data_IF_629770082632
#
_entry.id   IF_629770082632
#
_cell.length_a   1.000
_cell.length_b   1.000
_cell.length_c   1.000
_cell.angle_alpha   90.00
_cell.angle_beta   90.00
_cell.angle_gamma   90.00
#
_symmetry.space_group_name_H-M   'P 1'
#
loop_
_entity.id
_entity.type
_entity.pdbx_description
1 polymer ?
#
# COMPACT_ATOMS: atom_id res chain seq x y z
N UNK A 1 24.48 -4.39 39.01
CA UNK A 1 24.99 -3.76 38.51
C UNK A 1 24.17 -4.19 37.04
N UNK A 2 23.06 -3.28 36.18
CA UNK A 2 23.11 -4.08 35.10
C UNK A 2 24.15 -3.26 34.11
N UNK A 3 24.55 -3.94 32.64
CA UNK A 3 25.16 -3.67 31.96
C UNK A 3 24.37 -2.76 31.11
N UNK A 4 24.72 -1.52 30.91
CA UNK A 4 23.63 -0.80 29.83
C UNK A 4 24.49 -1.39 28.20
N UNK A 5 24.25 -1.35 27.29
CA UNK A 5 24.87 -2.15 25.71
C UNK A 5 24.30 -0.65 25.33
N UNK A 6 24.81 -0.20 25.04
CA UNK A 6 24.87 0.95 24.13
C UNK A 6 25.34 0.86 22.84
N UNK A 7 24.16 0.65 21.91
CA UNK A 7 24.72 0.23 20.47
C UNK A 7 24.53 1.33 19.32
N UNK A 8 26.00 1.98 19.45
CA UNK A 8 26.53 2.92 18.38
C UNK A 8 26.33 2.48 16.81
N UNK A 9 25.00 2.68 16.05
CA UNK A 9 25.33 2.27 14.89
C UNK A 9 25.53 3.64 13.36
N UNK A 10 26.94 3.54 13.38
CA UNK A 10 26.84 4.70 12.17
C UNK A 10 26.89 4.07 10.73
N UNK A 11 25.62 4.57 10.40
CA UNK A 11 25.51 4.07 9.06
C UNK A 11 25.64 5.45 8.28
N UNK A 12 26.66 5.60 7.43
CA UNK A 12 26.77 6.62 6.97
C UNK A 12 25.75 6.41 4.96
N UNK A 13 25.24 7.36 5.00
CA UNK A 13 24.49 7.05 3.51
C UNK A 13 25.16 8.15 2.93
N UNK A 14 25.92 8.13 1.46
CA UNK A 14 26.70 8.48 0.63
C UNK A 14 25.27 9.06 -0.34
N UNK A 15 25.05 10.46 -0.47
CA UNK A 15 23.96 10.55 -1.67
C UNK A 15 24.96 11.78 -2.59
N UNK A 16 24.51 11.69 -3.71
CA UNK A 16 25.21 12.68 -4.94
C UNK A 16 24.11 13.52 -4.68
N UNK A 17 24.00 14.83 -4.42
CA UNK A 17 23.41 15.79 -4.99
C UNK A 17 24.00 17.38 -5.79
N UNK A 18 23.75 17.48 -6.74
CA UNK A 18 24.19 18.33 -7.82
C UNK A 18 25.76 18.42 -7.70
N UNK A 19 26.19 17.44 -7.74
CA UNK A 19 28.31 17.00 -7.73
C UNK A 19 28.64 17.71 -6.42
N UNK A 20 28.08 16.94 -5.55
CA UNK A 20 27.91 17.28 -3.68
C UNK A 20 27.89 16.28 -2.92
N UNK A 21 28.79 15.95 -2.48
CA UNK A 21 29.08 14.26 -1.35
C UNK A 21 28.36 14.78 -0.23
N UNK A 22 27.23 14.34 0.30
CA UNK A 22 26.59 14.62 1.58
C UNK A 22 27.04 13.27 2.31
N UNK A 23 27.57 13.52 3.60
CA UNK A 23 28.07 12.35 4.10
C UNK A 23 27.30 12.40 5.71
N UNK A 24 26.10 12.03 5.66
CA UNK A 24 25.03 11.66 6.65
C UNK A 24 25.53 10.59 7.42
N UNK A 25 25.93 10.52 8.84
CA UNK A 25 26.54 9.41 9.71
C UNK A 25 25.60 8.99 10.89
N UNK A 26 24.82 10.34 11.07
CA UNK A 26 23.56 9.75 12.39
C UNK A 26 21.84 9.50 11.97
N UNK A 27 21.82 9.82 10.71
CA UNK A 27 20.61 9.62 10.20
C UNK A 27 18.99 8.81 10.79
N UNK A 28 19.52 7.92 10.55
CA UNK A 28 18.29 6.80 11.01
C UNK A 28 18.02 6.12 12.43
N UNK A 29 19.43 6.54 13.45
CA UNK A 29 18.50 6.41 14.76
C UNK A 29 17.42 7.67 15.27
N UNK A 30 17.74 8.78 14.37
CA UNK A 30 16.16 9.68 14.56
C UNK A 30 15.11 9.91 14.18
N UNK A 31 15.21 8.49 12.75
CA UNK A 31 13.66 8.61 11.95
C UNK A 31 12.90 7.46 12.92
N UNK A 32 11.80 8.47 13.73
CA UNK A 32 10.68 8.26 14.11
C UNK A 32 9.53 7.72 13.29
N UNK A 33 9.38 8.27 12.19
CA UNK A 33 8.32 7.95 11.37
C UNK A 33 8.72 7.45 9.72
N UNK A 34 8.43 6.72 9.28
CA UNK A 34 9.07 6.12 8.01
C UNK A 34 7.79 5.80 6.92
N UNK A 35 7.00 6.37 6.29
CA UNK A 35 6.22 6.41 5.53
C UNK A 35 7.07 6.39 4.17
N UNK A 36 6.71 5.19 3.48
CA UNK A 36 7.38 4.93 1.84
C UNK A 36 6.02 4.67 1.08
N UNK A 37 4.75 5.14 1.61
CA UNK A 37 3.66 4.43 0.92
C UNK A 37 3.13 5.06 -0.72
N UNK A 38 2.79 4.49 -1.08
CA UNK A 38 2.14 5.02 -2.40
C UNK A 38 3.04 4.91 -3.92
N UNK A 39 3.87 4.47 -3.38
CA UNK A 39 5.00 4.20 -4.67
C UNK A 39 5.17 2.88 -5.12
N UNK A 40 6.15 3.04 -6.01
CA UNK A 40 6.51 1.75 -6.75
C UNK A 40 7.41 0.83 -6.39
N UNK A 41 7.97 1.01 -5.22
CA UNK A 41 8.96 -0.01 -4.37
C UNK A 41 8.51 -1.64 -4.72
N UNK A 42 9.36 -1.96 -4.95
CA UNK A 42 9.22 -3.52 -5.19
C UNK A 42 10.58 -4.69 -4.64
N UNK A 43 9.81 -6.14 -4.94
CA UNK A 43 11.23 -6.46 -4.06
C UNK A 43 10.53 -7.07 -2.50
N UNK A 44 11.60 -7.57 -1.91
CA UNK A 44 11.54 -8.21 -0.51
C UNK A 44 11.65 -6.79 0.15
N UNK A 45 11.02 -6.97 1.62
CA UNK A 45 11.41 -6.01 2.27
C UNK A 45 12.72 -5.83 3.37
N UNK A 46 13.82 -5.41 3.01
CA UNK A 46 15.27 -5.82 3.52
C UNK A 46 15.43 -5.64 4.86
N UNK A 47 16.58 -7.12 5.49
CA UNK A 47 16.49 -6.94 6.96
C UNK A 47 16.90 -5.70 7.27
N UNK A 48 17.72 -5.17 6.96
CA UNK A 48 18.71 -4.26 7.46
C UNK A 48 17.02 -3.26 8.36
N UNK A 49 15.62 -3.01 7.61
CA UNK A 49 15.02 -2.13 8.04
C UNK A 49 14.75 -2.09 9.87
N UNK A 50 15.01 -3.52 10.23
CA UNK A 50 14.78 -3.88 11.79
C UNK A 50 15.87 -3.27 12.78
N UNK A 51 16.91 -3.23 11.86
CA UNK A 51 18.03 -1.57 12.78
C UNK A 51 17.53 -0.36 13.00
N UNK A 52 16.16 -0.36 12.61
CA UNK A 52 15.67 1.46 12.93
C UNK A 52 14.98 1.65 13.95
N UNK A 53 15.81 1.22 15.70
CA UNK A 53 15.31 1.20 16.40
C UNK A 53 14.74 1.81 17.07
N UNK A 54 14.37 2.89 16.62
CA UNK A 54 13.84 4.62 17.13
C UNK A 54 12.83 4.33 15.88
N UNK A 55 12.14 3.96 15.00
CA UNK A 55 10.80 4.04 14.26
C UNK A 55 9.62 3.87 15.10
N UNK A 56 8.77 4.76 15.60
CA UNK A 56 7.19 4.56 15.69
C UNK A 56 6.05 4.08 15.06
N UNK A 57 6.41 4.80 13.79
CA UNK A 57 5.51 4.55 12.76
C UNK A 57 6.04 4.07 11.29
N UNK A 58 5.59 2.95 11.38
CA UNK A 58 6.37 2.79 9.44
C UNK A 58 4.72 2.09 8.65
N UNK A 59 5.23 2.66 7.34
CA UNK A 59 3.90 2.60 6.51
C UNK A 59 4.66 2.26 5.39
N UNK A 60 4.47 1.23 4.68
CA UNK A 60 4.97 0.31 3.42
C UNK A 60 4.03 0.11 2.60
N UNK A 61 2.93 0.57 2.79
CA UNK A 61 1.06 0.43 2.05
C UNK A 61 1.13 0.59 0.35
N UNK A 62 0.58 0.44 -0.28
CA UNK A 62 0.30 0.99 -1.55
C UNK A 62 1.78 0.78 -2.19
N UNK A 63 2.25 -0.10 -2.51
CA UNK A 63 3.61 -0.72 -2.79
C UNK A 63 3.19 -2.02 -4.02
N UNK A 64 4.85 -2.21 -4.46
CA UNK A 64 4.67 -3.78 -5.07
C UNK A 64 5.92 -4.50 -4.28
N UNK A 65 6.11 -4.53 -2.79
CA UNK A 65 6.69 -5.21 -2.21
C UNK A 65 6.18 -6.94 -2.05
N UNK A 66 7.36 -7.93 -1.96
CA UNK A 66 6.86 -9.36 -2.51
C UNK A 66 8.13 -10.01 -1.15
N UNK A 67 7.72 -11.83 -1.02
CA UNK A 67 8.10 -11.87 -0.16
C UNK A 67 8.01 -11.93 1.26
N UNK A 68 8.30 -12.78 2.36
CA UNK A 68 8.10 -12.69 3.65
C UNK A 68 8.36 -11.66 4.50
N UNK A 69 7.32 -11.57 5.49
CA UNK A 69 8.27 -10.23 6.75
C UNK A 69 8.86 -11.18 7.56
N UNK A 70 10.54 -10.26 7.77
CA UNK A 70 11.13 -10.93 8.38
C UNK A 70 10.65 -11.37 9.80
N UNK A 71 11.29 -12.33 10.47
CA UNK A 71 11.09 -13.49 11.63
C UNK A 71 11.80 -12.57 12.91
N UNK A 72 12.73 -11.27 12.17
CA UNK A 72 13.16 -10.36 13.21
C UNK A 72 12.17 -9.61 13.31
N UNK A 73 11.35 -9.30 12.78
CA UNK A 73 10.01 -7.93 13.25
C UNK A 73 10.06 -7.83 14.25
N UNK A 74 9.84 -8.67 15.33
CA UNK A 74 9.84 -8.07 16.61
C UNK A 74 10.76 -7.65 17.47
N UNK A 75 11.56 -7.45 17.00
CA UNK A 75 12.95 -6.42 17.53
C UNK A 75 12.83 -5.41 17.74
N UNK A 76 12.02 -4.60 16.51
CA UNK A 76 11.53 -3.34 16.59
C UNK A 76 10.55 -2.43 17.82
N UNK A 77 11.01 -2.69 18.66
CA UNK A 77 10.16 -2.55 20.26
C UNK A 77 9.55 -1.00 20.14
N UNK A 78 9.93 -0.16 19.60
CA UNK A 78 9.65 1.04 19.56
C UNK A 78 8.66 1.34 18.48
N UNK A 79 7.82 0.42 17.87
CA UNK A 79 6.68 0.63 17.26
C UNK A 79 5.84 0.66 17.89
N UNK A 80 4.46 1.40 17.28
CA UNK A 80 2.89 1.50 17.83
C UNK A 80 2.42 1.66 16.29
N UNK A 81 2.74 1.56 15.45
CA UNK A 81 2.06 1.70 14.09
C UNK A 81 2.85 1.55 12.94
N UNK A 82 2.63 0.04 12.45
CA UNK A 82 2.69 -0.82 11.27
C UNK A 82 1.63 -0.80 10.51
N UNK A 83 2.11 -0.41 8.80
CA UNK A 83 0.86 -0.70 7.79
C UNK A 83 1.76 -1.10 6.38
N UNK A 84 1.52 -2.57 6.20
CA UNK A 84 2.30 -3.21 4.81
C UNK A 84 1.23 -3.49 3.87
N UNK A 85 -0.32 -2.65 3.87
CA UNK A 85 -1.40 -3.15 3.82
C UNK A 85 -0.80 -3.00 1.71
N UNK A 86 -1.99 -3.17 1.43
CA UNK A 86 -1.85 -3.37 -0.42
C UNK A 86 -0.37 -3.28 -1.08
N UNK A 87 0.54 -4.36 -0.75
CA UNK A 87 1.65 -5.34 -1.06
C UNK A 87 1.21 -6.25 -1.74
N UNK A 88 2.25 -7.31 -1.92
CA UNK A 88 2.66 -8.59 -2.43
C UNK A 88 3.26 -9.58 -1.85
N UNK A 89 3.17 -9.53 -0.24
CA UNK A 89 3.98 -10.18 0.69
C UNK A 89 2.79 -11.54 1.00
N UNK A 90 3.51 -12.18 0.92
CA UNK A 90 3.62 -13.92 1.18
C UNK A 90 3.99 -14.59 2.27
N UNK A 91 3.62 -16.28 2.64
CA UNK A 91 4.26 -16.81 3.86
C UNK A 91 3.25 -16.23 5.10
N UNK A 92 3.74 -16.91 6.08
CA UNK A 92 2.73 -17.04 7.37
C UNK A 92 2.93 -15.33 8.24
N UNK A 93 2.36 -15.16 8.41
CA UNK A 93 2.38 -14.01 9.57
C UNK A 93 3.36 -14.50 10.49
N UNK A 94 4.47 -13.67 10.89
CA UNK A 94 5.72 -14.01 11.79
C UNK A 94 5.27 -13.66 13.41
N UNK A 95 5.59 -15.11 14.19
CA UNK A 95 5.04 -14.87 15.72
C UNK A 95 5.59 -13.81 16.20
N UNK A 96 6.90 -13.33 15.51
CA UNK A 96 7.88 -12.38 16.34
C UNK A 96 6.80 -11.02 16.26
N UNK A 97 5.88 -10.87 15.20
CA UNK A 97 4.90 -9.81 15.28
C UNK A 97 4.26 -9.88 16.63
N UNK A 98 4.08 -10.49 17.61
CA UNK A 98 3.04 -10.38 18.69
C UNK A 98 3.91 -9.87 19.98
N UNK A 99 5.33 -9.74 19.66
CA UNK A 99 6.42 -9.48 20.62
C UNK A 99 6.56 -7.77 20.37
N UNK A 100 6.31 -7.08 19.55
CA UNK A 100 5.68 -5.66 19.43
C UNK A 100 4.92 -4.77 20.49
N UNK A 101 4.67 -4.92 21.86
CA UNK A 101 3.89 -4.84 22.74
C UNK A 101 3.55 -3.44 22.75
N UNK A 102 3.99 -2.52 22.16
CA UNK A 102 3.63 -1.73 21.91
C UNK A 102 2.88 -0.53 20.69
N UNK A 103 2.65 -1.67 19.63
CA UNK A 103 1.91 -1.85 18.27
C UNK A 103 0.45 -1.41 18.98
N UNK A 104 -0.22 -0.65 18.27
CA UNK A 104 -1.48 -0.16 18.66
C UNK A 104 -2.48 -0.22 17.36
N UNK A 105 -1.79 -0.25 16.01
CA UNK A 105 -2.47 0.11 14.44
C UNK A 105 -1.54 -1.09 14.06
N UNK A 106 -2.24 -1.90 13.49
CA UNK A 106 -1.71 -2.97 12.58
C UNK A 106 -2.47 -2.86 11.29
N UNK A 107 -1.96 -2.96 9.88
CA UNK A 107 -2.64 -3.07 8.39
C UNK A 107 -1.67 -4.27 8.16
N UNK A 108 -2.14 -5.50 7.27
CA UNK A 108 -1.66 -6.08 6.84
C UNK A 108 -2.66 -6.74 5.40
N UNK A 109 -3.97 -6.13 5.25
CA UNK A 109 -4.70 -6.24 4.20
C UNK A 109 -4.70 -6.32 2.81
N UNK A 110 -4.77 -6.79 1.93
CA UNK A 110 -4.62 -6.93 0.61
C UNK A 110 -3.27 -7.55 0.50
N UNK A 111 -2.92 -8.65 0.67
CA UNK A 111 -1.09 -8.91 0.71
C UNK A 111 -1.77 -10.62 0.41
N UNK A 112 -0.51 -11.30 0.51
CA UNK A 112 -0.86 -13.04 0.27
C UNK A 112 -0.21 -13.46 1.28
N UNK A 113 -0.56 -13.03 2.12
CA UNK A 113 -0.74 -13.76 3.49
C UNK A 113 -1.15 -15.22 3.61
N UNK A 114 -0.65 -15.86 4.58
CA UNK A 114 -1.08 -17.30 4.54
C UNK A 114 -0.70 -18.21 5.45
N UNK A 115 -1.65 -19.12 6.26
CA UNK A 115 -1.75 -20.22 6.95
C UNK A 115 -2.29 -19.21 8.16
N UNK A 116 -2.38 -19.86 9.83
CA UNK A 116 -3.22 -19.32 10.85
C UNK A 116 -2.51 -18.01 11.37
N UNK A 117 -3.33 -17.50 12.12
CA UNK A 117 -3.04 -16.02 12.40
C UNK A 117 -2.26 -16.47 13.77
N UNK A 118 -1.50 -15.87 13.98
CA UNK A 118 -0.62 -15.83 15.03
C UNK A 118 -1.13 -16.23 16.82
N UNK A 119 -1.41 -16.53 17.78
CA UNK A 119 -2.80 -16.94 18.61
C UNK A 119 -1.80 -16.29 19.56
N UNK A 120 -0.80 -15.91 19.67
CA UNK A 120 -0.14 -14.93 20.69
C UNK A 120 -0.52 -13.53 20.82
N UNK A 121 -1.21 -13.03 21.88
CA UNK A 121 -1.30 -11.73 22.33
C UNK A 121 -2.02 -11.06 21.92
N UNK A 122 -1.18 -9.58 21.15
CA UNK A 122 -2.19 -8.38 20.79
C UNK A 122 -2.72 -8.55 18.89
N UNK A 123 -2.35 -9.28 18.17
CA UNK A 123 -2.56 -9.86 16.88
C UNK A 123 -4.09 -10.29 16.89
N UNK A 124 -4.87 -10.69 17.83
CA UNK A 124 -5.64 -10.94 18.03
C UNK A 124 -7.05 -9.84 18.12
N UNK A 125 -6.35 -9.08 18.97
CA UNK A 125 -6.60 -7.72 19.19
C UNK A 125 -7.02 -6.72 18.54
N UNK A 126 -6.84 -6.61 17.17
CA UNK A 126 -6.63 -5.80 15.84
C UNK A 126 -7.92 -6.27 15.43
N UNK A 127 -9.04 -5.53 14.44
CA UNK A 127 -10.01 -5.45 13.96
C UNK A 127 -9.65 -6.78 12.63
N UNK A 128 -10.77 -7.20 12.39
CA UNK A 128 -10.63 -8.30 10.91
C UNK A 128 -10.15 -7.37 9.66
N UNK A 129 -10.55 -6.42 9.64
CA UNK A 129 -9.84 -5.58 8.59
C UNK A 129 -8.64 -4.94 8.57
N UNK A 130 -7.94 -5.41 9.76
CA UNK A 130 -6.18 -5.31 9.25
C UNK A 130 -5.78 -6.82 8.33
N UNK A 131 -6.83 -7.95 8.27
CA UNK A 131 -6.39 -8.90 7.73
C UNK A 131 -7.05 -9.33 6.49
N UNK A 132 -7.94 -8.14 6.18
CA UNK A 132 -8.97 -8.53 4.66
C UNK A 132 -8.42 -8.87 3.68
N UNK A 133 -8.80 -9.77 2.64
CA UNK A 133 -7.98 -9.67 1.39
C UNK A 133 -6.95 -10.53 1.11
N UNK A 134 -6.28 -10.92 2.26
CA UNK A 134 -5.17 -12.43 2.46
C UNK A 134 -6.39 -13.45 2.14
N UNK A 135 -6.05 -13.88 1.07
CA UNK A 135 -7.10 -15.03 0.46
C UNK A 135 -6.39 -16.83 1.16
N UNK A 136 -5.35 -16.79 1.52
CA UNK A 136 -4.71 -17.96 2.12
C UNK A 136 -4.84 -18.37 3.69
N UNK A 137 -5.14 -16.62 4.49
CA UNK A 137 -4.83 -17.04 5.79
C UNK A 137 -6.38 -17.09 6.58
N UNK A 138 -5.97 -17.61 7.92
CA UNK A 138 -7.15 -18.00 8.52
C UNK A 138 -6.86 -18.15 10.09
N UNK A 139 -8.03 -18.41 10.62
CA UNK A 139 -8.03 -18.61 12.49
C UNK A 139 -8.60 -16.49 12.99
N UNK A 140 -8.76 -16.99 14.09
CA UNK A 140 -9.11 -15.30 14.24
C UNK A 140 -8.26 -14.40 14.20
N UNK A 141 -8.33 -13.57 14.07
CA UNK A 141 -9.47 -12.44 14.11
C UNK A 141 -10.17 -12.34 12.46
N UNK A 142 -9.57 -12.93 11.56
CA UNK A 142 -10.50 -13.47 10.12
C UNK A 142 -11.50 -14.33 10.79
N UNK A 143 -12.74 -14.34 9.58
CA UNK A 143 -13.82 -14.98 9.55
C UNK A 143 -13.35 -16.63 9.33
N UNK A 144 -12.31 -16.39 8.38
CA UNK A 144 -12.18 -17.93 7.64
C UNK A 144 -11.38 -19.08 9.04
N UNK A 145 -11.93 -20.29 9.25
CA UNK A 145 -11.62 -21.23 9.94
C UNK A 145 -10.73 -21.85 9.38
N UNK A 146 -9.41 -22.44 10.19
CA UNK A 146 -8.13 -23.14 9.82
C UNK A 146 -8.86 -24.18 9.72
N UNK A 147 -8.68 -24.91 8.35
CA UNK A 147 -9.51 -26.67 8.09
C UNK A 147 -7.88 -27.59 8.72
N UNK A 148 -8.22 -27.91 9.73
CA UNK A 148 -7.53 -29.12 10.38
C UNK A 148 -7.72 -30.62 9.27
N UNK A 149 -6.49 -30.62 8.50
CA UNK A 149 -6.52 -31.21 7.68
C UNK A 149 -6.87 -32.87 7.83
N UNK A 150 -8.10 -32.64 6.44
CA UNK A 150 -8.67 -33.72 5.97
C UNK A 150 -9.22 -33.30 4.77
N UNK A 151 -8.39 -33.16 3.61
CA UNK A 151 -8.63 -33.05 1.77
C UNK A 151 -10.26 -34.36 1.99
N UNK A 152 -10.87 -33.94 2.05
CA UNK A 152 -12.05 -34.01 2.30
C UNK A 152 -12.92 -33.35 0.92
N UNK A 153 -13.36 -33.74 -0.33
CA UNK A 153 -13.47 -33.42 -1.60
C UNK A 153 -15.32 -32.89 -1.07
N UNK A 154 -15.23 -31.39 -0.57
CA UNK A 154 -16.41 -30.29 -1.14
C UNK A 154 -15.87 -29.85 -2.45
N UNK A 155 -16.95 -29.75 -3.19
CA UNK A 155 -16.72 -29.73 -4.32
C UNK A 155 -17.03 -27.63 -3.84
N UNK A 156 -15.61 -27.22 -3.76
CA UNK A 156 -15.31 -25.52 -3.65
C UNK A 156 -16.53 -24.94 -4.50
N UNK A 157 -17.25 -24.73 -4.52
CA UNK A 157 -17.48 -23.51 -4.80
C UNK A 157 -17.22 -22.30 -5.38
N UNK A 158 -17.08 -22.40 -6.64
CA UNK A 158 -16.09 -21.20 -6.95
C UNK A 158 -16.80 -19.86 -6.86
N UNK A 159 -17.75 -19.87 -6.17
CA UNK A 159 -19.21 -18.56 -6.03
C UNK A 159 -18.41 -17.57 -4.57
N UNK A 160 -17.33 -17.15 -4.56
CA UNK A 160 -17.13 -15.88 -3.98
C UNK A 160 -15.84 -14.95 -4.63
N UNK A 161 -16.14 -14.38 -5.98
CA UNK A 161 -16.05 -13.15 -6.92
C UNK A 161 -16.53 -11.85 -6.21
N UNK A 162 -16.60 -11.75 -5.34
CA UNK A 162 -17.52 -10.69 -5.01
C UNK A 162 -16.44 -9.18 -4.49
N UNK A 163 -15.53 -8.98 -4.66
CA UNK A 163 -14.83 -7.61 -4.82
C UNK A 163 -13.77 -7.17 -5.93
N UNK A 164 -13.63 -8.12 -6.77
CA UNK A 164 -12.32 -7.69 -7.77
C UNK A 164 -13.39 -7.81 -9.30
N UNK A 165 -14.77 -7.95 -9.36
CA UNK A 165 -16.29 -8.42 -9.96
C UNK A 165 -15.98 -6.59 -10.52
N UNK A 166 -16.40 -6.39 -9.36
CA UNK A 166 -17.21 -4.92 -9.31
C UNK A 166 -16.18 -3.91 -9.89
N UNK A 167 -14.89 -4.00 -9.61
CA UNK A 167 -14.28 -2.69 -10.05
C UNK A 167 -13.79 -3.29 -11.53
N UNK A 168 -13.75 -4.25 -12.05
CA UNK A 168 -13.71 -4.54 -13.97
C UNK A 168 -15.00 -3.69 -14.19
N UNK A 169 -16.30 -4.04 -13.82
CA UNK A 169 -17.06 -3.92 -14.33
C UNK A 169 -17.57 -1.96 -14.23
N UNK A 170 -16.44 -1.30 -12.96
CA UNK A 170 -16.62 0.00 -13.28
C UNK A 170 -15.68 0.64 -14.35
N UNK A 171 -14.47 -0.18 -14.44
CA UNK A 171 -13.38 0.20 -15.31
C UNK A 171 -13.92 0.21 -17.15
N UNK A 172 -14.35 -1.22 -17.36
CA UNK A 172 -15.26 -1.05 -18.40
C UNK A 172 -16.39 -0.22 -18.63
N UNK A 173 -17.40 0.10 -17.38
CA UNK A 173 -18.15 1.81 -17.66
C UNK A 173 -17.88 2.84 -18.32
N UNK A 174 -16.96 3.55 -17.36
CA UNK A 174 -16.01 4.65 -17.40
C UNK A 174 -15.61 4.48 -18.76
N UNK A 175 -14.71 3.70 -19.44
CA UNK A 175 -14.37 3.19 -20.45
C UNK A 175 -15.18 3.43 -21.45
N UNK A 176 -16.30 2.57 -21.42
CA UNK A 176 -17.10 2.35 -22.91
C UNK A 176 -17.87 3.88 -22.73
N UNK A 177 -18.27 4.59 -21.24
CA UNK A 177 -18.88 5.88 -21.49
C UNK A 177 -17.68 7.31 -22.20
N UNK A 178 -16.49 7.07 -22.10
CA UNK A 178 -15.81 8.14 -22.57
C UNK A 178 -15.19 7.68 -23.65
N UNK A 179 -15.44 6.57 -24.22
CA UNK A 179 -15.64 6.24 -26.03
C UNK A 179 -16.70 6.64 -26.57
N UNK A 180 -17.79 6.20 -25.71
CA UNK A 180 -19.38 6.53 -26.37
C UNK A 180 -19.29 8.11 -26.49
N UNK A 181 -18.80 8.77 -25.12
CA UNK A 181 -19.03 10.47 -25.22
C UNK A 181 -18.17 11.00 -25.82
N UNK A 182 -16.91 10.51 -26.13
CA UNK A 182 -16.44 11.43 -26.93
C UNK A 182 -16.45 11.21 -28.28
N UNK A 183 -16.52 10.00 -28.68
CA UNK A 183 -16.91 9.59 -29.98
C UNK A 183 -18.31 10.27 -31.14
N UNK A 184 -19.22 10.53 -29.95
CA UNK A 184 -20.56 11.12 -30.25
C UNK A 184 -20.20 12.66 -30.26
N UNK A 185 -20.12 13.48 -29.51
CA UNK A 185 -19.45 14.66 -29.90
C UNK A 185 -18.83 15.08 -30.58
N UNK A 186 -17.50 14.24 -30.99
CA UNK A 186 -16.74 14.19 -32.27
C UNK A 186 -17.44 13.96 -33.39
N UNK A 187 -18.40 12.96 -33.21
CA UNK A 187 -19.13 12.78 -34.26
C UNK A 187 -19.76 13.72 -35.04
N UNK A 188 -20.82 14.35 -34.30
CA UNK A 188 -21.72 16.09 -34.13
C UNK A 188 -21.01 16.50 -34.62
N UNK A 189 -20.10 16.97 -34.64
CA UNK A 189 -19.22 17.82 -34.75
C UNK A 189 -18.55 17.97 -36.09
N UNK A 190 -18.33 16.65 -36.93
CA UNK A 190 -17.69 16.37 -37.98
C UNK A 190 -18.82 16.63 -38.77
N UNK A 191 -20.26 16.16 -38.76
CA UNK A 191 -21.35 15.74 -39.29
C UNK A 191 -22.13 17.04 -39.83
N UNK A 192 -21.91 18.23 -39.24
CA UNK A 192 -22.62 19.58 -39.22
C UNK A 192 -21.69 20.54 -39.53
N UNK A 193 -20.99 21.21 -40.34
CA UNK A 193 -20.31 22.25 -40.87
C UNK A 193 -20.60 23.47 -39.91
N UNK A 194 -21.71 24.08 -39.77
CA UNK A 194 -22.31 24.92 -38.65
C UNK A 194 -21.70 24.69 -37.35
N UNK A 195 -21.94 23.52 -37.09
CA UNK A 195 -21.55 23.05 -35.51
C UNK A 195 -20.65 23.43 -35.04
N UNK A 196 -19.20 22.58 -36.32
CA UNK A 196 -18.00 23.05 -35.74
C UNK A 196 -17.49 24.29 -35.93
N UNK A 197 -17.87 25.12 -36.86
CA UNK A 197 -17.47 26.93 -36.68
C UNK A 197 -18.12 27.23 -35.50
N UNK A 198 -19.37 26.79 -34.95
CA UNK A 198 -19.90 27.81 -33.58
C UNK A 198 -18.82 27.04 -32.55
N UNK A 199 -18.71 26.16 -32.70
CA UNK A 199 -17.71 25.47 -30.91
C UNK A 199 -16.51 26.04 -30.87
N UNK A 200 -15.50 25.91 -32.21
CA UNK A 200 -14.40 26.61 -32.14
C UNK A 200 -14.74 27.89 -32.23
N UNK A 201 -15.28 28.99 -32.54
CA UNK A 201 -15.22 30.35 -32.03
C UNK A 201 -15.74 30.19 -30.44
N UNK A 202 -16.61 29.45 -30.21
CA UNK A 202 -16.91 29.56 -28.46
C UNK A 202 -16.18 29.30 -27.73
N UNK A 203 -14.97 28.68 -28.01
CA UNK A 203 -13.92 28.35 -27.52
C UNK A 203 -12.50 28.91 -27.23
N UNK A 204 -12.33 29.81 -28.93
CA UNK A 204 -11.53 30.14 -28.95
C UNK A 204 -11.91 31.79 -27.97
N UNK A 205 -13.23 32.49 -28.22
CA UNK A 205 -13.83 33.11 -26.86
C UNK A 205 -13.44 33.03 -25.54
N UNK A 206 -13.62 31.91 -25.08
CA UNK A 206 -13.46 31.08 -23.98
C UNK A 206 -11.65 31.37 -23.81
N UNK A 207 -11.08 31.15 -24.24
CA UNK A 207 -9.13 31.36 -23.96
C UNK A 207 -8.97 32.71 -24.29
N UNK A 208 -9.70 33.46 -25.10
CA UNK A 208 -9.05 35.04 -24.89
C UNK A 208 -9.78 35.71 -23.58
N UNK A 209 -10.91 34.89 -23.11
CA UNK A 209 -11.18 35.98 -21.94
C UNK A 209 -10.10 34.92 -20.66
N UNK A 210 -10.16 34.14 -20.69
CA UNK A 210 -9.07 33.26 -19.71
C UNK A 210 -7.83 33.90 -20.10
N UNK A 211 -7.05 34.43 -21.33
CA UNK A 211 -5.79 34.77 -21.41
C UNK A 211 -5.48 36.50 -20.82
N UNK A 212 -6.84 37.06 -21.49
CA UNK A 212 -6.67 38.50 -20.80
C UNK A 212 -7.00 38.59 -19.04
N UNK A 213 -7.26 37.75 -18.62
CA UNK A 213 -7.80 38.20 -17.23
C UNK A 213 -6.24 37.21 -16.59
N UNK A 214 -5.68 36.52 -17.15
CA UNK A 214 -4.16 35.23 -16.76
C UNK A 214 -3.11 36.57 -16.72
N UNK A 215 -3.31 37.29 -17.81
CA UNK A 215 -2.31 38.64 -17.72
C UNK A 215 -2.44 39.71 -17.34
N UNK A 216 -3.67 39.97 -16.58
CA UNK A 216 -4.13 41.61 -15.72
C UNK A 216 -4.05 41.49 -14.55
N UNK A 217 -3.22 39.87 -13.75
CA UNK A 217 -2.91 39.34 -12.62
C UNK A 217 -1.65 39.60 -12.81
#
# INVERSE_FOLDING_TARGET
MGEFYQFDFSTSLDTEIKGQDLYYSETLSLVKLLDLSSNNLSGDIPEQIISLCAVISLNLSRNHLNGEISKNIGEMQSLTSLDFSFNELDGPIPESLSNLTALSHLNLSYNNFSGEVPTGRQLYTFDSSSYVGNVYLCGPPTERKCSDGEANNTNFDMNEHAHGFEMIWLLVSIATGFVGGFWCVCGALLLKRTWRVAFFQMVDLFFDNMYVKIVLI
#
